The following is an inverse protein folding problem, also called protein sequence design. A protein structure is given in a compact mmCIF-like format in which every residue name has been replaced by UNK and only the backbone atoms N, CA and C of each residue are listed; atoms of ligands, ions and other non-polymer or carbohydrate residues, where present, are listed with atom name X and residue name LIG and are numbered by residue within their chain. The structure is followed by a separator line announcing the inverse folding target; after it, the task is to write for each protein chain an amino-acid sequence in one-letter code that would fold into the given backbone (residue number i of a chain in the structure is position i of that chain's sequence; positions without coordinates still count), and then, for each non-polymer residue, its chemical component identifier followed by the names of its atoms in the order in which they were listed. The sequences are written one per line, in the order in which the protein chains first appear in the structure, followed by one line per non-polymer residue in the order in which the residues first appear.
data_IF_254857711387
#
_entry.id   IF_254857711387
#
_cell.length_a   1.000
_cell.length_b   1.000
_cell.length_c   1.000
_cell.angle_alpha   90.00
_cell.angle_beta   90.00
_cell.angle_gamma   90.00
#
_symmetry.space_group_name_H-M   'P 1'
#
loop_
_entity.id
_entity.type
_entity.pdbx_description
1 polymer ?
#
# COMPACT_ATOMS: atom_id res chain seq x y z
N UNK A 1 7.57 -10.58 -21.54
CA UNK A 1 7.29 -9.58 -20.10
C UNK A 1 7.58 -8.16 -20.39
N UNK A 2 6.75 -7.05 -19.92
CA UNK A 2 6.85 -5.62 -19.91
C UNK A 2 7.62 -5.41 -18.41
N UNK A 3 8.85 -4.67 -18.82
CA UNK A 3 9.31 -4.14 -17.93
C UNK A 3 9.29 -2.67 -17.49
N UNK A 4 9.31 -2.02 -16.23
CA UNK A 4 9.23 -0.86 -16.06
C UNK A 4 10.16 -0.48 -14.47
N UNK A 5 10.90 0.16 -14.89
CA UNK A 5 11.94 1.15 -14.29
C UNK A 5 11.53 2.40 -13.97
N UNK A 6 11.18 2.54 -12.32
CA UNK A 6 10.97 3.73 -11.72
C UNK A 6 11.97 3.87 -10.61
N UNK A 7 12.28 5.38 -10.30
CA UNK A 7 13.29 5.97 -9.67
C UNK A 7 12.75 7.45 -9.18
N UNK A 8 12.92 6.92 -7.67
CA UNK A 8 12.07 8.42 -6.82
C UNK A 8 12.86 9.12 -6.40
N UNK A 9 13.21 10.40 -5.93
CA UNK A 9 13.92 10.80 -4.87
C UNK A 9 13.43 11.49 -4.04
N UNK A 10 13.72 11.09 -2.90
CA UNK A 10 12.68 11.28 -1.79
C UNK A 10 13.73 12.22 -0.60
N UNK A 11 13.33 13.31 -0.61
CA UNK A 11 14.10 13.96 0.21
C UNK A 11 14.14 14.01 1.83
N UNK A 12 14.38 12.83 2.14
CA UNK A 12 14.88 12.55 3.91
C UNK A 12 15.57 11.92 4.13
N UNK A 13 16.18 11.83 5.35
CA UNK A 13 17.14 10.70 5.53
C UNK A 13 16.72 9.30 5.75
N UNK A 14 17.49 8.41 5.76
CA UNK A 14 16.82 6.60 5.70
C UNK A 14 16.11 6.42 7.09
N UNK A 15 16.33 7.41 8.10
CA UNK A 15 15.92 6.66 9.49
C UNK A 15 14.40 7.17 9.56
N UNK A 16 14.51 8.17 9.01
CA UNK A 16 13.09 9.04 8.69
C UNK A 16 11.93 8.21 7.75
N UNK A 17 12.90 7.80 6.48
CA UNK A 17 11.79 7.59 5.41
C UNK A 17 11.49 6.10 6.37
N UNK A 18 12.21 5.69 6.87
CA UNK A 18 11.59 3.88 7.63
C UNK A 18 10.71 4.50 8.73
N UNK A 19 10.93 5.81 9.35
CA UNK A 19 9.78 5.96 10.91
C UNK A 19 8.31 5.80 10.31
N UNK A 20 8.54 7.07 8.84
CA UNK A 20 7.17 7.41 8.45
C UNK A 20 6.42 5.91 7.81
N UNK A 21 7.40 5.12 6.93
CA UNK A 21 6.86 4.01 6.05
C UNK A 21 6.48 3.11 7.22
N UNK A 22 6.60 2.90 8.28
CA UNK A 22 5.91 1.78 9.23
C UNK A 22 4.96 2.87 10.15
N UNK A 23 4.62 4.20 10.23
CA UNK A 23 3.66 4.60 10.93
C UNK A 23 2.35 4.44 9.85
N UNK A 24 1.52 3.27 10.93
CA UNK A 24 0.46 3.36 10.76
C UNK A 24 -0.63 4.10 10.11
N UNK A 25 -0.84 5.35 10.95
CA UNK A 25 -1.13 6.46 11.09
C UNK A 25 -0.75 7.31 9.91
N UNK A 26 0.04 7.45 9.71
CA UNK A 26 0.85 7.82 8.07
C UNK A 26 -0.34 6.73 6.96
N UNK A 27 0.56 6.07 7.50
CA UNK A 27 -0.19 5.08 6.24
C UNK A 27 -1.54 5.11 5.93
N UNK A 28 -2.66 4.95 7.11
CA UNK A 28 -3.77 5.37 6.74
C UNK A 28 -4.35 6.49 6.17
N UNK A 29 -3.93 7.37 6.63
CA UNK A 29 -3.86 9.24 6.47
C UNK A 29 -3.57 9.05 4.79
N UNK A 30 -2.56 8.23 4.27
CA UNK A 30 -2.11 8.51 3.03
C UNK A 30 -3.18 7.94 1.43
N UNK A 31 -3.28 6.43 2.41
CA UNK A 31 -4.38 5.44 1.40
C UNK A 31 -5.66 5.83 1.61
N UNK A 32 -6.54 5.97 2.53
CA UNK A 32 -7.84 6.19 3.07
C UNK A 32 -7.75 7.75 2.45
N UNK A 33 -7.31 8.94 3.09
CA UNK A 33 -7.64 9.86 3.06
C UNK A 33 -7.19 10.51 1.65
N UNK A 34 -5.92 10.69 1.23
CA UNK A 34 -5.70 10.91 0.38
C UNK A 34 -5.85 10.41 -1.03
N UNK A 35 -4.99 9.38 -1.14
CA UNK A 35 -5.34 7.95 -2.33
C UNK A 35 -7.09 7.24 -2.55
N UNK A 36 -7.48 7.59 -1.53
CA UNK A 36 -8.86 7.12 -1.83
C UNK A 36 -9.31 5.81 -2.18
N UNK A 37 -8.27 5.31 -1.10
CA UNK A 37 -8.82 3.70 -1.20
C UNK A 37 -10.16 2.92 -0.22
N UNK A 38 -10.51 2.05 -0.37
CA UNK A 38 -11.70 1.57 0.26
C UNK A 38 -11.46 1.05 1.38
N UNK A 39 -10.78 0.30 1.31
CA UNK A 39 -9.84 -0.34 2.67
C UNK A 39 -8.50 -0.40 2.65
N UNK A 40 -8.08 0.22 3.67
CA UNK A 40 -6.15 0.07 4.08
C UNK A 40 -6.14 -0.51 5.19
N UNK A 41 -5.28 -1.89 5.68
CA UNK A 41 -5.13 -2.15 7.09
C UNK A 41 -3.72 -2.62 7.14
N UNK A 42 -3.05 -2.44 8.55
CA UNK A 42 -1.93 -2.73 8.79
C UNK A 42 -2.58 -4.35 9.84
N UNK A 43 -2.56 -5.78 8.61
CA UNK A 43 -2.90 -6.60 9.75
C UNK A 43 -1.66 -7.05 10.74
N UNK A 44 -0.48 -6.86 10.01
CA UNK A 44 0.60 -7.54 11.06
C UNK A 44 1.43 -6.80 10.83
N UNK A 45 2.06 -6.43 12.40
CA UNK A 45 3.53 -5.74 11.65
C UNK A 45 4.79 -6.06 13.43
N UNK A 46 5.69 -6.64 13.20
CA UNK A 46 6.78 -6.67 14.20
C UNK A 46 7.51 -6.00 13.79
N UNK A 47 8.62 -5.53 14.41
CA UNK A 47 10.00 -4.86 14.30
C UNK A 47 11.22 -5.39 14.81
N UNK A 48 11.11 -6.40 15.82
CA UNK A 48 11.89 -7.78 16.01
C UNK A 48 12.13 -9.12 15.65
N UNK A 49 12.57 -9.86 15.01
CA UNK A 49 13.95 -9.80 15.25
C UNK A 49 14.22 -9.02 13.48
N UNK A 50 13.35 -9.21 12.57
CA UNK A 50 12.70 -8.59 11.51
C UNK A 50 11.55 -7.42 11.09
N UNK A 51 11.66 -6.76 11.03
CA UNK A 51 10.46 -6.33 10.36
C UNK A 51 9.75 -6.71 9.31
N UNK A 52 8.45 -7.67 9.96
CA UNK A 52 7.68 -8.56 9.32
C UNK A 52 6.15 -7.45 9.24
N UNK A 53 6.02 -7.36 7.67
CA UNK A 53 4.21 -6.66 7.63
C UNK A 53 3.51 -7.11 6.86
N UNK A 54 2.25 -7.17 7.34
CA UNK A 54 1.12 -7.64 6.08
C UNK A 54 0.42 -6.74 5.90
N UNK A 55 -0.23 -6.43 4.75
CA UNK A 55 -1.15 -5.18 4.81
C UNK A 55 -2.00 -5.43 3.69
N UNK A 56 -3.56 -5.26 3.84
CA UNK A 56 -4.37 -5.70 3.19
C UNK A 56 -4.96 -4.20 3.02
N UNK A 57 -5.21 -3.83 1.02
CA UNK A 57 -5.76 -2.70 0.58
C UNK A 57 -6.54 -2.98 -0.40
N UNK A 58 -7.33 -2.00 -0.49
CA UNK A 58 -8.68 -1.73 -2.00
C UNK A 58 -8.52 -0.48 -2.65
N UNK A 59 -7.52 -0.68 -3.48
CA UNK A 59 -7.36 0.69 -4.34
C UNK A 59 -8.80 1.36 -4.60
N UNK A 60 -8.70 2.47 -4.96
CA UNK A 60 -9.92 3.06 -5.71
C UNK A 60 -9.48 2.48 -7.18
N UNK A 61 -10.89 1.60 -8.00
CA UNK A 61 -10.69 1.47 -8.98
C UNK A 61 -11.43 2.08 -10.23
N UNK A 62 -10.72 3.01 -10.60
CA UNK A 62 -11.61 3.65 -12.16
C UNK A 62 -11.57 2.83 -13.43
N UNK A 63 -11.90 1.58 -13.49
CA UNK A 63 -11.86 0.78 -14.54
C UNK A 63 -12.91 0.94 -15.63
N UNK A 64 -12.59 0.78 -16.87
CA UNK A 64 -14.34 0.61 -17.62
C UNK A 64 -15.41 -0.54 -17.36
N UNK A 65 -16.41 0.25 -17.38
CA UNK A 65 -17.42 -0.84 -16.96
C UNK A 65 -17.47 -2.58 -17.23
N UNK A 66 -16.99 -2.97 -18.48
CA UNK A 66 -16.64 -4.59 -18.82
C UNK A 66 -15.59 -5.07 -17.73
N UNK A 67 -14.71 -4.31 -17.82
CA UNK A 67 -13.27 -5.26 -16.65
C UNK A 67 -14.25 -4.76 -15.30
N UNK A 68 -14.99 -4.26 -14.81
CA UNK A 68 -15.38 -4.17 -13.09
C UNK A 68 -16.04 -5.23 -13.15
N UNK A 69 -17.21 -5.19 -14.53
CA UNK A 69 -17.46 -6.78 -14.56
C UNK A 69 -16.84 -8.11 -14.04
N UNK A 70 -16.16 -8.01 -15.00
CA UNK A 70 -14.86 -9.44 -14.91
C UNK A 70 -14.40 -9.55 -13.65
N UNK A 71 -13.47 -8.00 -12.82
CA UNK A 71 -13.21 -8.58 -11.75
C UNK A 71 -14.16 -8.23 -10.30
N UNK A 72 -15.06 -8.58 -10.27
CA UNK A 72 -16.06 -8.63 -9.13
C UNK A 72 -15.76 -7.15 -8.39
N UNK A 73 -16.78 -7.22 -7.92
CA UNK A 73 -17.05 -5.35 -6.64
C UNK A 73 -16.19 -4.78 -6.36
N UNK A 74 -14.89 -6.02 -5.89
CA UNK A 74 -13.83 -5.46 -4.81
C UNK A 74 -12.81 -6.24 -5.13
N UNK A 75 -11.42 -5.11 -6.02
CA UNK A 75 -10.22 -5.91 -6.59
C UNK A 75 -9.30 -5.26 -4.92
N UNK A 76 -8.63 -5.88 -4.74
CA UNK A 76 -7.63 -6.01 -3.55
C UNK A 76 -6.74 -6.82 -3.43
N UNK A 77 -5.86 -6.13 -2.36
CA UNK A 77 -4.82 -6.95 -2.26
C UNK A 77 -3.92 -7.44 -1.07
N UNK A 78 -3.60 -8.71 -0.60
CA UNK A 78 -2.50 -8.44 0.37
C UNK A 78 -1.32 -8.08 0.36
N UNK A 79 -0.36 -7.65 0.81
CA UNK A 79 0.66 -7.21 0.99
C UNK A 79 1.84 -7.99 1.93
N UNK A 80 2.57 -9.04 1.71
CA UNK A 80 3.85 -9.53 2.69
C UNK A 80 5.14 -8.68 2.60
N UNK A 81 5.61 -8.18 3.74
CA UNK A 81 6.75 -7.80 3.54
C UNK A 81 7.53 -8.30 5.01
N UNK A 82 9.25 -8.67 4.98
CA UNK A 82 10.15 -9.11 5.52
C UNK A 82 11.51 -8.31 5.07
#
# INVERSE_FOLDING_TARGET
MKQLNLNHTINCTPERFWEIFFDKEFNRWLYIDQLKFSKYETVRQSDAPNVERVVQGEPKVDLPKPIQKLVGGNFGYEETGT
#
